data_IF_125691962380
#
_entry.id   IF_125691962380
#
_cell.length_a   1.000
_cell.length_b   1.000
_cell.length_c   1.000
_cell.angle_alpha   90.00
_cell.angle_beta   90.00
_cell.angle_gamma   90.00
#
_symmetry.space_group_name_H-M   'P 1'
#
loop_
_entity.id
_entity.type
_entity.pdbx_description
1 polymer ?
2 non-polymer ?
3 non-polymer ?
4 non-polymer ?
5 water ?
#
# COMPACT_ATOMS: atom_id res chain seq x y z
N UNK A 5 -4.12 -11.31 -11.70
CA UNK A 5 -4.36 -11.06 -10.29
C UNK A 5 -3.40 -9.98 -9.74
N UNK A 6 -2.14 -10.07 -10.13
CA UNK A 6 -1.08 -9.22 -9.59
C UNK A 6 -0.61 -8.26 -10.67
N UNK A 7 -0.72 -6.96 -10.41
CA UNK A 7 -0.38 -5.94 -11.39
C UNK A 7 0.63 -4.98 -10.80
N UNK A 8 1.58 -4.53 -11.62
CA UNK A 8 2.65 -3.62 -11.21
C UNK A 8 2.63 -2.43 -12.15
N UNK A 9 2.47 -1.23 -11.59
CA UNK A 9 2.43 -0.01 -12.40
C UNK A 9 3.40 1.00 -11.79
N UNK A 10 3.76 2.00 -12.60
CA UNK A 10 4.56 3.10 -12.09
C UNK A 10 3.79 4.40 -12.23
N UNK A 11 4.00 5.31 -11.28
CA UNK A 11 3.49 6.67 -11.39
C UNK A 11 4.66 7.62 -11.27
N UNK A 12 4.85 8.45 -12.29
CA UNK A 12 5.87 9.50 -12.31
C UNK A 12 5.22 10.79 -11.82
N UNK A 13 5.67 11.29 -10.68
CA UNK A 13 5.08 12.53 -10.19
C UNK A 13 5.64 13.72 -10.96
N UNK A 14 4.94 14.85 -10.96
CA UNK A 14 5.51 16.07 -11.56
C UNK A 14 6.64 16.61 -10.70
N UNK A 15 7.38 17.55 -11.29
CA UNK A 15 8.46 18.23 -10.57
C UNK A 15 7.90 18.96 -9.36
N UNK A 16 8.61 18.89 -8.25
CA UNK A 16 8.21 19.57 -7.02
C UNK A 16 9.26 20.59 -6.63
N UNK A 17 8.93 21.41 -5.64
CA UNK A 17 9.88 22.41 -5.15
C UNK A 17 11.14 21.74 -4.62
N UNK A 18 11.01 20.55 -4.02
CA UNK A 18 12.17 19.82 -3.51
C UNK A 18 13.14 19.44 -4.61
N UNK A 19 12.68 19.38 -5.87
CA UNK A 19 13.58 19.04 -6.97
C UNK A 19 14.56 20.16 -7.29
N UNK A 20 14.22 21.41 -6.94
CA UNK A 20 15.12 22.51 -7.15
C UNK A 20 15.10 23.05 -8.56
N UNK A 21 16.04 23.94 -8.83
CA UNK A 21 16.27 24.49 -10.16
C UNK A 21 17.68 24.11 -10.62
N UNK A 22 17.97 24.40 -11.88
CA UNK A 22 19.27 24.11 -12.42
C UNK A 22 19.38 22.68 -12.92
N UNK A 23 20.62 22.22 -13.15
CA UNK A 23 20.82 20.92 -13.80
C UNK A 23 20.19 19.76 -13.07
N UNK A 24 20.13 19.80 -11.74
CA UNK A 24 19.59 18.67 -10.98
C UNK A 24 18.12 18.44 -11.26
N UNK A 25 17.40 19.47 -11.71
CA UNK A 25 15.99 19.35 -12.00
C UNK A 25 15.70 19.00 -13.45
N UNK A 26 16.74 18.71 -14.24
CA UNK A 26 16.54 18.33 -15.63
C UNK A 26 15.71 17.04 -15.71
N UNK A 27 14.80 16.98 -16.67
CA UNK A 27 13.99 15.78 -16.84
C UNK A 27 14.85 14.60 -17.24
N UNK A 28 14.60 13.45 -16.60
CA UNK A 28 15.29 12.21 -16.92
C UNK A 28 14.37 11.07 -17.33
N UNK A 29 13.05 11.23 -17.23
CA UNK A 29 12.11 10.16 -17.49
C UNK A 29 11.28 10.51 -18.73
N UNK A 30 11.28 9.60 -19.71
CA UNK A 30 10.52 9.76 -20.95
C UNK A 30 9.79 8.45 -21.23
N UNK A 31 9.08 8.40 -22.36
CA UNK A 31 8.04 7.39 -22.54
C UNK A 31 8.05 6.89 -23.98
N UNK A 32 7.23 5.88 -24.24
CA UNK A 32 7.00 5.41 -25.60
C UNK A 32 5.73 6.05 -26.17
N UNK A 33 5.74 6.27 -27.50
CA UNK A 33 4.60 6.91 -28.13
C UNK A 33 3.39 6.00 -28.22
N UNK A 34 3.60 4.69 -28.30
CA UNK A 34 2.54 3.74 -28.62
C UNK A 34 2.19 2.81 -27.46
N UNK A 35 3.14 2.54 -26.57
CA UNK A 35 3.01 1.49 -25.57
C UNK A 35 3.07 2.15 -24.20
N UNK A 36 1.94 2.22 -23.50
CA UNK A 36 1.91 2.87 -22.19
C UNK A 36 2.48 1.99 -21.08
N UNK A 37 3.13 0.88 -21.43
CA UNK A 37 3.79 0.06 -20.41
C UNK A 37 5.28 0.36 -20.30
N UNK A 38 5.82 1.25 -21.14
CA UNK A 38 7.26 1.46 -21.24
C UNK A 38 7.66 2.74 -20.50
N UNK A 39 8.77 2.71 -19.79
CA UNK A 39 9.32 3.91 -19.19
C UNK A 39 10.82 3.93 -19.45
N UNK A 40 11.33 5.09 -19.86
CA UNK A 40 12.73 5.30 -20.19
C UNK A 40 13.36 6.18 -19.14
N UNK A 41 14.47 5.73 -18.57
CA UNK A 41 15.24 6.51 -17.62
C UNK A 41 16.60 6.87 -18.24
N UNK A 42 16.97 8.14 -18.14
CA UNK A 42 18.33 8.58 -18.44
C UNK A 42 19.10 8.60 -17.13
N UNK A 43 20.08 7.71 -16.99
CA UNK A 43 20.83 7.56 -15.74
C UNK A 43 22.31 7.73 -16.03
N UNK A 44 22.89 8.81 -15.51
CA UNK A 44 24.31 9.13 -15.73
C UNK A 44 24.66 9.08 -17.20
N UNK A 45 23.83 9.71 -18.02
CA UNK A 45 24.10 9.81 -19.43
C UNK A 45 23.80 8.58 -20.25
N UNK A 46 23.30 7.50 -19.64
CA UNK A 46 22.99 6.31 -20.40
C UNK A 46 21.52 5.93 -20.28
N UNK A 47 20.88 5.51 -21.37
CA UNK A 47 19.45 5.20 -21.32
C UNK A 47 19.19 3.81 -20.77
N UNK A 48 18.22 3.70 -19.88
CA UNK A 48 17.74 2.43 -19.35
C UNK A 48 16.22 2.41 -19.52
N UNK A 49 15.70 1.29 -20.01
CA UNK A 49 14.28 1.17 -20.29
C UNK A 49 13.67 0.02 -19.50
N UNK A 50 12.41 0.21 -19.11
CA UNK A 50 11.68 -0.75 -18.29
C UNK A 50 10.30 -0.99 -18.88
N UNK A 51 9.77 -2.18 -18.63
CA UNK A 51 8.41 -2.53 -19.05
C UNK A 51 7.62 -2.93 -17.81
N UNK A 52 6.50 -2.27 -17.59
CA UNK A 52 5.62 -2.59 -16.47
C UNK A 52 4.25 -2.95 -17.04
N UNK A 53 3.26 -3.10 -16.16
CA UNK A 53 1.92 -3.32 -16.68
C UNK A 53 1.29 -2.03 -17.19
N UNK A 54 1.61 -0.90 -16.56
CA UNK A 54 1.15 0.40 -17.04
C UNK A 54 2.03 1.46 -16.39
N UNK A 55 2.24 2.57 -17.11
CA UNK A 55 3.02 3.70 -16.61
C UNK A 55 2.14 4.93 -16.67
N UNK A 56 2.07 5.67 -15.57
CA UNK A 56 1.35 6.94 -15.50
C UNK A 56 2.34 8.09 -15.49
N UNK A 57 2.11 9.08 -16.33
CA UNK A 57 3.01 10.21 -16.49
C UNK A 57 2.73 11.29 -15.46
N UNK A 58 3.54 12.35 -15.42
CA UNK A 58 3.23 13.48 -14.52
C UNK A 58 1.90 14.17 -14.82
N UNK A 59 1.25 13.90 -15.94
CA UNK A 59 -0.08 14.46 -16.21
C UNK A 59 -1.22 13.61 -15.68
N UNK A 60 -0.95 12.40 -15.18
CA UNK A 60 -2.02 11.53 -14.73
C UNK A 60 -2.71 12.11 -13.49
N UNK A 61 -4.03 12.17 -13.52
CA UNK A 61 -4.80 12.67 -12.39
C UNK A 61 -5.07 11.57 -11.38
N UNK A 62 -5.59 11.96 -10.21
CA UNK A 62 -6.02 10.97 -9.23
C UNK A 62 -7.10 10.06 -9.80
N UNK A 63 -8.04 10.63 -10.57
CA UNK A 63 -9.08 9.82 -11.20
C UNK A 63 -8.49 8.81 -12.17
N UNK A 64 -7.54 9.24 -13.01
CA UNK A 64 -6.84 8.31 -13.90
C UNK A 64 -6.26 7.14 -13.14
N UNK A 65 -5.52 7.41 -12.06
CA UNK A 65 -4.93 6.35 -11.26
C UNK A 65 -6.01 5.45 -10.68
N UNK A 66 -7.11 6.03 -10.20
CA UNK A 66 -8.16 5.23 -9.57
C UNK A 66 -8.80 4.24 -10.54
N UNK A 67 -8.72 4.50 -11.85
CA UNK A 67 -9.28 3.55 -12.80
C UNK A 67 -8.60 2.18 -12.70
N UNK A 68 -7.35 2.14 -12.24
CA UNK A 68 -6.65 0.88 -11.98
C UNK A 68 -7.13 0.17 -10.72
N UNK A 69 -7.94 0.84 -9.90
CA UNK A 69 -8.33 0.33 -8.60
C UNK A 69 -9.81 -0.02 -8.52
N UNK A 70 -10.66 0.67 -9.28
CA UNK A 70 -12.10 0.61 -9.01
C UNK A 70 -12.65 -0.80 -9.11
N UNK A 71 -12.14 -1.61 -10.06
CA UNK A 71 -12.65 -2.97 -10.19
C UNK A 71 -12.20 -3.84 -9.01
N UNK A 72 -10.99 -3.62 -8.49
CA UNK A 72 -10.54 -4.36 -7.31
C UNK A 72 -11.45 -4.06 -6.13
N UNK A 73 -11.78 -2.78 -5.94
CA UNK A 73 -12.60 -2.38 -4.80
C UNK A 73 -13.98 -3.01 -4.87
N UNK A 74 -14.60 -3.05 -6.05
CA UNK A 74 -15.94 -3.64 -6.12
C UNK A 74 -15.91 -5.14 -5.84
N UNK A 75 -14.79 -5.80 -6.14
CA UNK A 75 -14.70 -7.23 -5.85
C UNK A 75 -14.65 -7.51 -4.35
N UNK A 76 -14.21 -6.56 -3.52
CA UNK A 76 -14.28 -6.74 -2.07
C UNK A 76 -15.71 -6.92 -1.58
N UNK A 77 -16.65 -6.21 -2.20
CA UNK A 77 -18.07 -6.39 -1.86
C UNK A 77 -18.44 -7.86 -1.95
N UNK A 78 -17.88 -8.57 -2.93
CA UNK A 78 -18.21 -9.97 -3.16
C UNK A 78 -17.38 -10.95 -2.33
N UNK A 79 -16.50 -10.47 -1.46
CA UNK A 79 -15.72 -11.35 -0.62
C UNK A 79 -14.29 -11.59 -1.06
N UNK A 80 -13.82 -10.93 -2.13
CA UNK A 80 -12.42 -11.02 -2.50
C UNK A 80 -11.58 -10.11 -1.63
N UNK A 81 -10.32 -10.49 -1.42
CA UNK A 81 -9.37 -9.65 -0.70
C UNK A 81 -8.44 -8.95 -1.69
N UNK A 82 -8.00 -7.74 -1.33
CA UNK A 82 -7.20 -6.89 -2.20
C UNK A 82 -6.09 -6.24 -1.37
N UNK A 83 -4.89 -6.13 -1.94
CA UNK A 83 -3.83 -5.29 -1.41
C UNK A 83 -3.42 -4.27 -2.46
N UNK A 84 -3.29 -3.01 -2.03
CA UNK A 84 -2.72 -1.96 -2.86
C UNK A 84 -1.54 -1.38 -2.12
N UNK A 85 -0.35 -1.42 -2.75
CA UNK A 85 0.88 -0.92 -2.15
C UNK A 85 1.36 0.31 -2.90
N UNK A 86 1.83 1.32 -2.16
CA UNK A 86 2.57 2.43 -2.74
C UNK A 86 4.03 2.30 -2.30
N UNK A 87 4.94 2.28 -3.27
CA UNK A 87 6.36 1.99 -3.08
C UNK A 87 7.19 3.11 -3.70
N UNK A 88 8.34 3.42 -3.07
CA UNK A 88 9.27 4.36 -3.69
C UNK A 88 9.98 5.23 -2.67
N UNK A 89 10.91 6.07 -3.12
CA UNK A 89 11.70 6.85 -2.19
C UNK A 89 10.84 7.92 -1.53
N UNK A 90 11.23 8.32 -0.31
CA UNK A 90 10.61 9.46 0.32
C UNK A 90 10.65 10.65 -0.63
N UNK A 91 9.51 11.31 -0.79
CA UNK A 91 9.38 12.42 -1.71
C UNK A 91 8.83 12.05 -3.09
N UNK A 92 8.68 10.76 -3.38
CA UNK A 92 8.26 10.35 -4.72
C UNK A 92 6.75 10.38 -4.92
N UNK A 93 5.96 10.52 -3.86
CA UNK A 93 4.54 10.69 -3.98
C UNK A 93 3.65 9.54 -3.49
N UNK A 94 4.16 8.68 -2.61
CA UNK A 94 3.36 7.57 -2.10
C UNK A 94 2.13 8.09 -1.38
N UNK A 95 2.32 9.01 -0.42
CA UNK A 95 1.19 9.47 0.38
C UNK A 95 0.23 10.31 -0.47
N UNK A 96 0.76 11.12 -1.39
CA UNK A 96 -0.12 11.84 -2.30
C UNK A 96 -1.01 10.87 -3.08
N UNK A 97 -0.45 9.76 -3.56
CA UNK A 97 -1.26 8.80 -4.30
C UNK A 97 -2.28 8.10 -3.39
N UNK A 98 -1.88 7.77 -2.16
CA UNK A 98 -2.77 6.99 -1.30
C UNK A 98 -3.80 7.88 -0.59
N UNK A 99 -3.34 8.96 0.06
CA UNK A 99 -4.21 9.86 0.81
C UNK A 99 -4.63 11.08 0.01
N UNK A 100 -3.75 11.62 -0.82
CA UNK A 100 -4.13 12.79 -1.57
C UNK A 100 -4.25 14.02 -0.68
N UNK A 101 -4.99 15.00 -1.20
CA UNK A 101 -5.27 16.23 -0.49
C UNK A 101 -6.77 16.47 -0.52
N UNK A 102 -7.20 17.52 0.19
CA UNK A 102 -8.60 17.91 0.15
C UNK A 102 -9.04 18.20 -1.28
N UNK A 103 -8.22 18.95 -2.02
CA UNK A 103 -8.58 19.27 -3.41
C UNK A 103 -8.41 18.07 -4.34
N UNK A 104 -7.48 17.16 -4.04
CA UNK A 104 -7.18 16.02 -4.91
C UNK A 104 -7.13 14.73 -4.10
N UNK A 105 -8.29 14.19 -3.73
CA UNK A 105 -8.30 12.95 -2.93
C UNK A 105 -7.63 11.79 -3.64
N UNK A 106 -6.99 10.92 -2.87
CA UNK A 106 -6.28 9.79 -3.39
C UNK A 106 -7.08 8.51 -3.39
N UNK A 107 -6.36 7.39 -3.50
CA UNK A 107 -6.99 6.08 -3.61
C UNK A 107 -7.82 5.75 -2.38
N UNK A 108 -7.34 6.12 -1.19
CA UNK A 108 -8.03 5.74 0.05
C UNK A 108 -9.45 6.28 0.07
N UNK A 109 -9.61 7.60 -0.13
CA UNK A 109 -10.95 8.18 -0.06
C UNK A 109 -11.83 7.71 -1.22
N UNK A 110 -11.25 7.59 -2.42
CA UNK A 110 -12.05 7.16 -3.55
C UNK A 110 -12.52 5.73 -3.40
N UNK A 111 -11.67 4.87 -2.84
CA UNK A 111 -12.05 3.47 -2.62
C UNK A 111 -13.21 3.37 -1.62
N UNK A 112 -13.09 4.08 -0.51
CA UNK A 112 -14.17 4.04 0.48
C UNK A 112 -15.45 4.65 -0.07
N UNK A 113 -15.32 5.76 -0.80
CA UNK A 113 -16.49 6.39 -1.41
C UNK A 113 -17.20 5.42 -2.34
N UNK A 114 -16.43 4.67 -3.13
CA UNK A 114 -17.03 3.68 -4.03
C UNK A 114 -17.68 2.54 -3.24
N UNK A 115 -17.02 2.06 -2.17
CA UNK A 115 -17.65 1.03 -1.35
C UNK A 115 -19.00 1.49 -0.82
N UNK A 116 -19.07 2.71 -0.28
CA UNK A 116 -20.35 3.19 0.25
C UNK A 116 -21.42 3.23 -0.83
N UNK A 117 -21.07 3.70 -2.04
CA UNK A 117 -22.07 3.80 -3.09
C UNK A 117 -22.50 2.42 -3.60
N UNK A 118 -21.57 1.48 -3.68
CA UNK A 118 -21.94 0.12 -4.09
C UNK A 118 -22.85 -0.54 -3.07
N UNK A 119 -22.54 -0.39 -1.77
CA UNK A 119 -23.40 -0.94 -0.72
C UNK A 119 -24.80 -0.34 -0.80
N UNK A 120 -24.90 0.96 -1.05
CA UNK A 120 -26.21 1.60 -1.14
C UNK A 120 -27.05 1.05 -2.29
N UNK A 121 -26.44 0.38 -3.27
CA UNK A 121 -27.18 -0.13 -4.40
C UNK A 121 -27.67 -1.56 -4.22
N UNK A 122 -27.24 -2.24 -3.17
CA UNK A 122 -27.61 -3.64 -2.96
C UNK A 122 -29.08 -3.77 -2.57
N UNK A 123 -29.64 -4.97 -2.78
CA UNK A 123 -31.03 -5.23 -2.42
C UNK A 123 -31.22 -5.11 -0.91
N UNK A 124 -32.47 -4.84 -0.52
CA UNK A 124 -32.78 -4.53 0.87
C UNK A 124 -32.55 -5.71 1.82
N UNK A 125 -32.50 -6.93 1.30
CA UNK A 125 -32.15 -8.08 2.13
C UNK A 125 -30.71 -8.01 2.65
N UNK A 126 -29.82 -7.30 1.96
CA UNK A 126 -28.41 -7.27 2.35
C UNK A 126 -28.17 -6.21 3.42
N UNK A 127 -27.33 -6.58 4.39
CA UNK A 127 -26.81 -5.65 5.38
C UNK A 127 -25.29 -5.70 5.33
N UNK A 128 -24.67 -4.57 5.02
CA UNK A 128 -23.21 -4.46 4.98
C UNK A 128 -22.71 -3.63 6.16
N UNK A 129 -21.56 -4.05 6.70
CA UNK A 129 -20.85 -3.30 7.73
C UNK A 129 -19.43 -3.08 7.22
N UNK A 130 -19.00 -1.82 7.18
CA UNK A 130 -17.65 -1.46 6.75
C UNK A 130 -16.91 -0.90 7.96
N UNK A 131 -15.75 -1.46 8.26
CA UNK A 131 -14.91 -0.99 9.34
C UNK A 131 -13.50 -0.72 8.83
N UNK A 132 -12.78 0.13 9.57
CA UNK A 132 -11.40 0.44 9.23
C UNK A 132 -10.54 0.26 10.47
N UNK A 133 -9.34 -0.29 10.27
CA UNK A 133 -8.27 -0.31 11.24
C UNK A 133 -7.03 0.28 10.58
N UNK A 134 -6.10 0.78 11.39
CA UNK A 134 -4.86 1.31 10.85
C UNK A 134 -3.71 0.86 11.73
N UNK A 135 -2.68 0.28 11.10
CA UNK A 135 -1.57 -0.30 11.82
C UNK A 135 -0.25 0.18 11.24
N UNK A 136 0.75 0.26 12.10
CA UNK A 136 2.10 0.65 11.75
C UNK A 136 3.03 -0.54 11.93
N UNK A 137 3.91 -0.75 10.96
CA UNK A 137 5.00 -1.71 11.12
C UNK A 137 6.29 -0.92 11.09
N UNK A 138 6.98 -0.88 12.23
CA UNK A 138 8.23 -0.15 12.40
C UNK A 138 9.26 -1.12 12.98
N UNK A 139 10.35 -1.35 12.23
CA UNK A 139 11.41 -2.26 12.67
C UNK A 139 10.81 -3.60 13.11
N UNK A 140 9.93 -4.13 12.27
CA UNK A 140 9.26 -5.41 12.48
C UNK A 140 8.37 -5.44 13.73
N UNK A 141 7.98 -4.28 14.26
CA UNK A 141 7.02 -4.22 15.37
C UNK A 141 5.71 -3.66 14.84
N UNK A 142 4.60 -4.26 15.29
CA UNK A 142 3.25 -3.92 14.83
C UNK A 142 2.54 -3.20 15.96
N UNK A 143 2.02 -2.01 15.68
CA UNK A 143 1.24 -1.26 16.66
C UNK A 143 0.02 -0.62 15.99
N UNK A 144 -0.98 -0.32 16.83
CA UNK A 144 -2.26 0.21 16.38
C UNK A 144 -2.16 1.72 16.24
N UNK A 145 -2.23 2.23 15.00
CA UNK A 145 -2.18 3.68 14.79
C UNK A 145 -3.38 4.40 15.39
N UNK A 146 -4.49 3.69 15.61
CA UNK A 146 -5.67 4.26 16.21
C UNK A 146 -5.85 3.85 17.65
N UNK A 147 -4.84 3.22 18.26
CA UNK A 147 -4.98 2.72 19.62
C UNK A 147 -4.67 3.77 20.69
N UNK A 148 -5.10 3.45 21.91
CA UNK A 148 -4.91 4.33 23.05
C UNK A 148 -3.46 4.29 23.53
N UNK A 149 -2.86 5.46 23.73
CA UNK A 149 -1.50 5.53 24.26
C UNK A 149 -1.46 4.96 25.68
N UNK A 150 -0.38 4.25 26.06
CA UNK A 150 0.75 3.82 25.24
C UNK A 150 0.46 2.53 24.47
N UNK A 151 0.65 2.55 23.14
CA UNK A 151 0.23 1.41 22.31
C UNK A 151 1.15 0.22 22.52
N UNK A 152 0.57 -0.93 22.84
CA UNK A 152 1.35 -2.14 23.08
C UNK A 152 1.81 -2.74 21.75
N UNK A 153 2.82 -3.62 21.84
CA UNK A 153 3.19 -4.40 20.66
C UNK A 153 2.10 -5.43 20.40
N UNK A 154 1.63 -5.52 19.17
CA UNK A 154 0.54 -6.43 18.83
C UNK A 154 1.08 -7.75 18.30
N UNK A 155 0.36 -8.83 18.59
CA UNK A 155 0.69 -10.17 18.12
C UNK A 155 -0.19 -10.51 16.91
N UNK A 156 0.34 -11.36 16.03
CA UNK A 156 -0.43 -11.93 14.92
C UNK A 156 -0.66 -13.39 15.26
N UNK A 157 -1.92 -13.77 15.47
CA UNK A 157 -2.23 -15.10 15.97
C UNK A 157 -3.05 -15.90 14.97
N UNK A 158 -2.95 -17.21 15.08
CA UNK A 158 -3.77 -18.11 14.27
C UNK A 158 -5.17 -18.21 14.85
N UNK A 159 -6.17 -18.15 13.99
CA UNK A 159 -7.53 -18.33 14.46
C UNK A 159 -7.68 -19.70 15.11
N UNK A 160 -8.36 -19.81 16.25
CA UNK A 160 -8.42 -21.08 16.97
C UNK A 160 -9.38 -22.10 16.37
N UNK A 161 -10.07 -21.78 15.28
CA UNK A 161 -10.94 -22.74 14.61
C UNK A 161 -10.20 -23.67 13.66
N UNK A 162 -8.88 -23.53 13.52
CA UNK A 162 -8.12 -24.37 12.63
C UNK A 162 -8.18 -23.97 11.17
N UNK A 163 -8.77 -22.82 10.85
CA UNK A 163 -8.85 -22.37 9.45
C UNK A 163 -7.49 -21.96 8.90
N UNK A 164 -6.50 -21.73 9.75
CA UNK A 164 -5.23 -21.17 9.30
C UNK A 164 -5.26 -19.68 9.03
N UNK A 165 -6.39 -19.03 9.22
CA UNK A 165 -6.45 -17.58 9.03
C UNK A 165 -5.84 -16.87 10.24
N UNK A 166 -5.39 -15.64 10.00
CA UNK A 166 -4.68 -14.87 11.01
C UNK A 166 -5.58 -13.74 11.53
N UNK A 167 -5.37 -13.36 12.79
CA UNK A 167 -6.03 -12.19 13.35
C UNK A 167 -5.08 -11.49 14.30
N UNK A 168 -5.41 -10.25 14.63
CA UNK A 168 -4.58 -9.42 15.49
C UNK A 168 -5.41 -9.04 16.72
N UNK A 169 -5.23 -9.74 17.84
CA UNK A 169 -5.98 -9.39 19.06
C UNK A 169 -5.71 -7.94 19.47
N UNK A 170 -6.79 -7.22 19.76
CA UNK A 170 -6.65 -5.89 20.31
C UNK A 170 -6.48 -4.77 19.31
N UNK A 171 -6.43 -5.08 18.02
CA UNK A 171 -6.45 -4.04 16.99
C UNK A 171 -7.83 -3.40 16.93
N UNK A 172 -7.90 -2.08 17.05
CA UNK A 172 -9.21 -1.42 17.09
C UNK A 172 -9.83 -1.32 15.70
N UNK A 173 -11.16 -1.42 15.65
CA UNK A 173 -11.92 -1.33 14.41
C UNK A 173 -12.98 -0.25 14.55
N UNK A 174 -13.04 0.66 13.57
CA UNK A 174 -13.99 1.76 13.57
C UNK A 174 -15.02 1.56 12.47
N UNK A 175 -16.29 1.60 12.84
CA UNK A 175 -17.36 1.46 11.86
C UNK A 175 -17.53 2.79 11.11
N UNK A 176 -17.56 2.72 9.78
CA UNK A 176 -17.68 3.93 8.96
C UNK A 176 -18.79 3.72 7.93
N UNK A 177 -19.51 4.81 7.64
CA UNK A 177 -20.61 4.77 6.68
C UNK A 177 -20.57 5.86 5.63
N UNK A 178 -19.62 6.79 5.70
CA UNK A 178 -19.60 7.93 4.80
C UNK A 178 -18.17 8.45 4.73
N UNK A 179 -17.92 9.26 3.70
CA UNK A 179 -16.62 9.90 3.57
C UNK A 179 -16.35 10.82 4.75
N UNK A 180 -17.38 11.46 5.29
CA UNK A 180 -17.20 12.27 6.49
C UNK A 180 -16.71 11.42 7.65
N UNK A 181 -17.24 10.20 7.80
CA UNK A 181 -16.76 9.31 8.86
C UNK A 181 -15.28 8.98 8.68
N UNK A 182 -14.86 8.65 7.45
CA UNK A 182 -13.47 8.27 7.27
C UNK A 182 -12.57 9.47 7.49
N UNK A 183 -13.02 10.67 7.11
CA UNK A 183 -12.22 11.86 7.39
C UNK A 183 -12.03 12.05 8.89
N UNK A 184 -13.08 11.80 9.67
CA UNK A 184 -12.95 11.89 11.13
C UNK A 184 -11.95 10.86 11.65
N UNK A 185 -11.97 9.65 11.09
CA UNK A 185 -11.01 8.63 11.52
C UNK A 185 -9.59 9.06 11.17
N UNK A 186 -9.38 9.55 9.95
CA UNK A 186 -8.04 9.98 9.53
C UNK A 186 -7.53 11.14 10.38
N UNK A 187 -8.40 12.10 10.69
CA UNK A 187 -7.98 13.21 11.54
C UNK A 187 -7.57 12.71 12.92
N UNK A 188 -8.35 11.78 13.49
CA UNK A 188 -7.97 11.18 14.77
C UNK A 188 -6.63 10.47 14.66
N UNK A 189 -6.41 9.74 13.56
CA UNK A 189 -5.13 9.08 13.39
C UNK A 189 -3.97 10.06 13.35
N UNK A 190 -4.12 11.16 12.61
CA UNK A 190 -3.06 12.16 12.55
C UNK A 190 -2.72 12.71 13.93
N UNK A 191 -3.74 13.12 14.68
CA UNK A 191 -3.51 13.61 16.04
C UNK A 191 -2.91 12.53 16.94
N UNK A 192 -3.36 11.29 16.77
CA UNK A 192 -2.93 10.22 17.67
C UNK A 192 -1.45 9.88 17.50
N UNK A 193 -0.84 10.27 16.38
CA UNK A 193 0.53 9.87 16.11
C UNK A 193 1.54 10.56 17.01
N UNK A 194 1.21 11.72 17.58
CA UNK A 194 2.19 12.50 18.33
C UNK A 194 1.67 12.90 19.71
N UNK A 195 0.86 12.06 20.36
CA UNK A 195 0.47 12.35 21.73
C UNK A 195 1.68 12.21 22.67
N UNK A 196 1.50 12.70 23.89
CA UNK A 196 2.61 12.80 24.82
C UNK A 196 3.23 11.43 25.11
N UNK A 197 2.41 10.39 25.29
CA UNK A 197 2.89 9.08 25.70
C UNK A 197 2.85 8.05 24.57
N UNK A 198 2.86 8.48 23.31
CA UNK A 198 2.68 7.55 22.19
C UNK A 198 3.87 6.62 22.05
N UNK A 199 3.60 5.40 21.58
CA UNK A 199 4.66 4.50 21.11
C UNK A 199 4.75 4.43 19.60
N UNK A 200 3.96 5.24 18.89
CA UNK A 200 3.98 5.27 17.44
C UNK A 200 5.15 6.09 16.92
N UNK A 201 5.61 5.77 15.71
CA UNK A 201 6.80 6.42 15.19
C UNK A 201 6.45 7.77 14.60
N UNK A 202 7.17 8.82 15.03
CA UNK A 202 6.86 10.16 14.58
C UNK A 202 7.14 10.34 13.09
N UNK A 203 8.18 9.68 12.56
CA UNK A 203 8.57 9.83 11.15
C UNK A 203 7.84 8.79 10.31
N UNK A 204 6.76 9.22 9.65
CA UNK A 204 5.98 8.29 8.83
C UNK A 204 6.80 7.71 7.68
N UNK A 205 7.86 8.40 7.23
CA UNK A 205 8.68 7.90 6.13
C UNK A 205 9.47 6.64 6.48
N UNK A 206 9.58 6.27 7.76
CA UNK A 206 10.42 5.16 8.17
C UNK A 206 9.61 3.95 8.65
N UNK A 207 8.29 3.94 8.42
CA UNK A 207 7.45 2.83 8.83
C UNK A 207 6.45 2.50 7.72
N UNK A 208 5.98 1.27 7.67
CA UNK A 208 4.87 0.92 6.81
C UNK A 208 3.57 1.28 7.53
N UNK A 209 2.66 1.99 6.85
CA UNK A 209 1.34 2.29 7.40
C UNK A 209 0.29 1.53 6.60
N UNK A 210 -0.55 0.76 7.30
CA UNK A 210 -1.57 -0.06 6.67
C UNK A 210 -2.95 0.43 7.06
N UNK A 211 -3.79 0.72 6.08
CA UNK A 211 -5.22 0.94 6.32
C UNK A 211 -5.96 -0.32 5.91
N UNK A 212 -6.60 -0.97 6.87
CA UNK A 212 -7.27 -2.25 6.63
C UNK A 212 -8.78 -2.00 6.68
N UNK A 213 -9.43 -2.12 5.52
CA UNK A 213 -10.88 -1.96 5.39
C UNK A 213 -11.50 -3.36 5.32
N UNK A 214 -12.43 -3.65 6.22
CA UNK A 214 -13.14 -4.92 6.21
C UNK A 214 -14.59 -4.68 5.77
N UNK A 215 -15.04 -5.39 4.75
CA UNK A 215 -16.39 -5.26 4.21
C UNK A 215 -17.13 -6.56 4.49
N UNK A 216 -18.08 -6.52 5.43
CA UNK A 216 -18.84 -7.69 5.83
C UNK A 216 -20.28 -7.52 5.37
N UNK A 217 -20.78 -8.49 4.60
CA UNK A 217 -22.16 -8.49 4.15
C UNK A 217 -22.88 -9.72 4.64
N UNK A 218 -24.18 -9.58 4.87
CA UNK A 218 -25.02 -10.73 5.16
C UNK A 218 -26.31 -10.59 4.38
N UNK A 219 -26.67 -11.63 3.64
CA UNK A 219 -27.98 -11.72 3.01
C UNK A 219 -28.95 -12.17 4.09
N UNK A 220 -29.77 -11.24 4.59
CA UNK A 220 -30.61 -11.55 5.73
C UNK A 220 -31.74 -12.53 5.39
N UNK A 221 -32.01 -12.77 4.11
CA UNK A 221 -33.03 -13.75 3.75
C UNK A 221 -32.52 -15.18 3.88
N UNK A 222 -31.21 -15.41 3.76
CA UNK A 222 -30.64 -16.74 3.83
C UNK A 222 -29.55 -16.91 4.87
N UNK A 223 -28.97 -15.82 5.39
CA UNK A 223 -27.81 -15.94 6.25
C UNK A 223 -26.49 -16.07 5.53
N UNK A 224 -26.47 -16.00 4.19
CA UNK A 224 -25.19 -16.03 3.48
C UNK A 224 -24.34 -14.83 3.86
N UNK A 225 -23.05 -15.05 4.11
CA UNK A 225 -22.14 -14.02 4.56
C UNK A 225 -20.97 -13.89 3.59
N UNK A 226 -20.53 -12.65 3.38
CA UNK A 226 -19.32 -12.37 2.63
C UNK A 226 -18.39 -11.52 3.47
N UNK A 227 -17.07 -11.70 3.28
CA UNK A 227 -16.06 -10.90 3.96
C UNK A 227 -14.99 -10.55 2.95
N UNK A 228 -14.85 -9.26 2.64
CA UNK A 228 -13.78 -8.78 1.78
C UNK A 228 -12.87 -7.86 2.57
N UNK A 229 -11.57 -7.97 2.31
CA UNK A 229 -10.57 -7.12 2.96
C UNK A 229 -9.86 -6.29 1.91
N UNK A 230 -9.76 -4.98 2.17
CA UNK A 230 -9.04 -4.06 1.30
C UNK A 230 -7.89 -3.46 2.12
N UNK A 231 -6.66 -3.80 1.76
CA UNK A 231 -5.48 -3.38 2.49
C UNK A 231 -4.77 -2.29 1.67
N UNK A 232 -4.75 -1.08 2.21
CA UNK A 232 -4.18 0.08 1.54
C UNK A 232 -2.89 0.42 2.28
N UNK A 233 -1.76 0.21 1.61
CA UNK A 233 -0.46 0.17 2.28
C UNK A 233 0.44 1.26 1.73
N UNK A 234 0.83 2.18 2.59
CA UNK A 234 1.77 3.26 2.29
C UNK A 234 3.11 2.84 2.89
N UNK A 235 3.99 2.31 2.04
CA UNK A 235 5.22 1.68 2.53
C UNK A 235 6.24 2.72 3.03
N UNK A 236 7.13 2.27 3.91
CA UNK A 236 8.29 3.09 4.28
C UNK A 236 9.12 3.42 3.03
N UNK A 237 9.79 4.57 3.08
CA UNK A 237 10.55 5.01 1.92
C UNK A 237 11.70 4.06 1.61
N UNK A 238 11.90 3.78 0.33
CA UNK A 238 12.82 2.74 -0.11
C UNK A 238 14.26 3.22 -0.28
N UNK A 239 14.55 4.51 -0.06
CA UNK A 239 15.87 5.03 -0.44
C UNK A 239 17.00 4.37 0.35
N UNK A 240 18.14 4.20 -0.31
CA UNK A 240 19.34 3.69 0.34
C UNK A 240 19.88 4.74 1.31
N UNK A 241 20.40 4.27 2.44
CA UNK A 241 20.94 5.14 3.48
C UNK A 241 22.45 4.89 3.55
N UNK A 242 23.23 5.95 3.35
CA UNK A 242 24.68 5.82 3.37
C UNK A 242 25.22 5.62 4.78
N UNK A 243 26.19 4.71 4.88
CA UNK A 243 26.80 4.37 6.18
C UNK A 243 27.78 5.44 6.65
CA UNK A 247 24.41 6.31 13.32
C UNK A 247 23.93 4.85 13.34
N UNK A 248 24.29 4.15 14.42
CA UNK A 248 23.89 2.75 14.55
C UNK A 248 22.40 2.53 14.40
N UNK A 249 21.58 3.28 15.16
CA UNK A 249 20.14 3.04 15.10
C UNK A 249 19.55 3.49 13.76
N UNK A 250 20.07 4.55 13.16
CA UNK A 250 19.60 4.92 11.83
C UNK A 250 19.89 3.82 10.81
N UNK A 251 21.09 3.22 10.89
CA UNK A 251 21.43 2.15 9.97
C UNK A 251 20.55 0.91 10.20
N UNK A 252 20.31 0.55 11.46
CA UNK A 252 19.46 -0.61 11.73
C UNK A 252 18.05 -0.38 11.21
N UNK A 253 17.54 0.83 11.37
CA UNK A 253 16.22 1.16 10.82
C UNK A 253 16.21 1.02 9.31
N UNK A 254 17.25 1.52 8.64
CA UNK A 254 17.32 1.40 7.18
C UNK A 254 17.40 -0.06 6.76
N UNK A 255 18.09 -0.88 7.54
CA UNK A 255 18.21 -2.31 7.22
C UNK A 255 16.89 -3.05 7.44
N UNK A 256 16.18 -2.76 8.54
CA UNK A 256 14.82 -3.29 8.69
C UNK A 256 13.96 -2.96 7.47
N UNK A 257 14.02 -1.71 7.01
CA UNK A 257 13.19 -1.32 5.87
C UNK A 257 13.62 -2.07 4.61
N UNK A 258 14.94 -2.15 4.38
CA UNK A 258 15.44 -2.84 3.20
C UNK A 258 15.01 -4.29 3.17
N UNK A 259 15.13 -4.98 4.31
CA UNK A 259 14.79 -6.40 4.37
C UNK A 259 13.30 -6.65 4.23
N UNK A 260 12.46 -5.79 4.83
CA UNK A 260 11.02 -5.95 4.71
C UNK A 260 10.55 -5.66 3.28
N UNK A 261 11.07 -4.60 2.66
CA UNK A 261 10.69 -4.33 1.28
C UNK A 261 11.17 -5.44 0.34
N UNK A 262 12.39 -5.94 0.56
CA UNK A 262 12.89 -7.05 -0.27
C UNK A 262 12.03 -8.29 -0.09
N UNK A 263 11.59 -8.56 1.14
CA UNK A 263 10.72 -9.71 1.38
C UNK A 263 9.37 -9.52 0.67
N UNK A 264 8.83 -8.31 0.71
CA UNK A 264 7.61 -8.04 -0.03
C UNK A 264 7.79 -8.34 -1.52
N UNK A 265 8.93 -7.92 -2.08
CA UNK A 265 9.20 -8.22 -3.49
C UNK A 265 9.32 -9.70 -3.76
N UNK A 266 10.02 -10.43 -2.87
CA UNK A 266 10.14 -11.88 -3.00
C UNK A 266 8.78 -12.56 -2.99
N UNK A 267 7.89 -12.11 -2.11
CA UNK A 267 6.57 -12.74 -2.00
C UNK A 267 5.75 -12.47 -3.26
N UNK A 268 5.70 -11.22 -3.70
CA UNK A 268 4.88 -10.90 -4.86
C UNK A 268 5.42 -11.58 -6.11
N UNK A 269 6.75 -11.60 -6.28
CA UNK A 269 7.33 -12.28 -7.44
C UNK A 269 7.01 -13.77 -7.41
N UNK A 270 7.08 -14.39 -6.23
CA UNK A 270 6.75 -15.80 -6.12
C UNK A 270 5.27 -16.06 -6.41
N UNK A 271 4.39 -15.16 -5.98
CA UNK A 271 2.96 -15.31 -6.26
C UNK A 271 2.68 -15.10 -7.74
N UNK A 272 3.27 -14.05 -8.33
CA UNK A 272 3.02 -13.73 -9.73
C UNK A 272 3.46 -14.87 -10.64
N UNK A 273 4.58 -15.50 -10.32
CA UNK A 273 5.08 -16.61 -11.13
C UNK A 273 4.47 -17.94 -10.74
N UNK A 274 3.54 -17.96 -9.77
CA UNK A 274 2.92 -19.19 -9.28
C UNK A 274 3.97 -20.25 -8.92
N UNK A 275 5.05 -19.81 -8.28
CA UNK A 275 6.01 -20.73 -7.73
C UNK A 275 5.41 -21.48 -6.54
N UNK A 276 6.08 -22.56 -6.15
CA UNK A 276 5.57 -23.41 -5.08
C UNK A 276 5.70 -22.82 -3.68
N UNK A 277 6.82 -22.15 -3.40
CA UNK A 277 7.13 -21.65 -2.07
C UNK A 277 7.01 -20.13 -2.06
N UNK A 278 6.13 -19.60 -1.23
CA UNK A 278 6.00 -18.15 -1.10
C UNK A 278 6.44 -17.79 0.32
N UNK A 279 7.50 -16.99 0.49
CA UNK A 279 8.08 -16.80 1.84
C UNK A 279 7.38 -15.71 2.65
N UNK A 280 6.07 -15.91 2.92
CA UNK A 280 5.31 -14.95 3.71
C UNK A 280 5.93 -14.66 5.07
N UNK A 281 6.47 -15.70 5.73
CA UNK A 281 6.96 -15.57 7.09
C UNK A 281 8.21 -14.70 7.20
N UNK A 282 8.85 -14.37 6.07
CA UNK A 282 10.10 -13.63 6.14
C UNK A 282 9.95 -12.20 6.64
N UNK A 283 8.75 -11.67 6.72
CA UNK A 283 8.57 -10.32 7.24
C UNK A 283 7.19 -10.18 7.85
N UNK A 284 7.10 -9.28 8.83
CA UNK A 284 5.81 -9.04 9.48
C UNK A 284 4.76 -8.57 8.49
N UNK A 285 5.16 -7.71 7.54
CA UNK A 285 4.21 -7.18 6.57
C UNK A 285 3.62 -8.29 5.70
N UNK A 286 4.46 -9.18 5.16
CA UNK A 286 3.93 -10.21 4.28
C UNK A 286 3.21 -11.30 5.06
N UNK A 287 3.64 -11.56 6.29
CA UNK A 287 2.94 -12.54 7.11
C UNK A 287 1.55 -12.03 7.48
N UNK A 288 1.47 -10.78 7.94
CA UNK A 288 0.17 -10.19 8.29
C UNK A 288 -0.81 -10.26 7.12
N UNK A 289 -0.34 -10.01 5.89
CA UNK A 289 -1.22 -9.86 4.74
C UNK A 289 -1.40 -11.13 3.92
N UNK A 290 -0.90 -12.29 4.39
CA UNK A 290 -0.82 -13.45 3.51
C UNK A 290 -2.18 -13.90 3.01
N UNK A 291 -3.23 -13.77 3.84
CA UNK A 291 -4.58 -14.15 3.40
C UNK A 291 -5.15 -13.18 2.37
N UNK A 292 -4.60 -11.98 2.25
CA UNK A 292 -5.01 -11.02 1.22
C UNK A 292 -4.06 -10.97 0.04
N UNK A 293 -3.05 -11.85 0.03
CA UNK A 293 -2.12 -11.93 -1.10
C UNK A 293 -2.27 -13.21 -1.88
N UNK A 294 -2.64 -14.30 -1.22
CA UNK A 294 -2.66 -15.62 -1.83
C UNK A 294 -4.05 -15.94 -2.40
N UNK A 295 -4.16 -17.10 -3.04
CA UNK A 295 -5.46 -17.53 -3.56
C UNK A 295 -5.96 -16.63 -4.67
N UNK A 296 -7.24 -16.27 -4.59
CA UNK A 296 -7.87 -15.41 -5.59
C UNK A 296 -7.79 -13.94 -5.25
N UNK A 297 -7.00 -13.57 -4.24
CA UNK A 297 -6.79 -12.16 -3.91
C UNK A 297 -6.12 -11.42 -5.07
N UNK A 298 -6.37 -10.12 -5.14
CA UNK A 298 -5.78 -9.26 -6.18
C UNK A 298 -4.83 -8.25 -5.54
N UNK A 299 -3.72 -8.00 -6.21
CA UNK A 299 -2.70 -7.07 -5.72
C UNK A 299 -2.39 -6.04 -6.80
N UNK A 300 -2.26 -4.78 -6.38
CA UNK A 300 -1.74 -3.71 -7.22
C UNK A 300 -0.56 -3.07 -6.52
N UNK A 301 0.59 -3.04 -7.19
CA UNK A 301 1.80 -2.41 -6.68
C UNK A 301 2.01 -1.13 -7.47
N UNK A 302 2.03 0.01 -6.79
CA UNK A 302 2.21 1.32 -7.43
C UNK A 302 3.60 1.84 -7.08
N UNK A 303 4.49 1.88 -8.05
CA UNK A 303 5.87 2.32 -7.85
C UNK A 303 5.98 3.80 -8.23
N UNK A 304 6.22 4.64 -7.22
CA UNK A 304 6.33 6.09 -7.38
C UNK A 304 7.78 6.47 -7.70
N UNK A 305 7.96 7.33 -8.72
CA UNK A 305 9.30 7.81 -9.04
C UNK A 305 9.29 9.30 -9.34
N UNK A 306 10.39 9.95 -9.02
CA UNK A 306 10.69 11.31 -9.38
C UNK A 306 11.16 11.37 -10.84
N UNK A 307 10.82 12.42 -11.58
CA UNK A 307 11.23 12.51 -12.99
C UNK A 307 12.60 13.15 -13.24
N UNK A 308 13.30 13.65 -12.21
CA UNK A 308 14.44 14.56 -12.43
C UNK A 308 15.78 13.86 -12.26
N UNK A 309 16.82 14.49 -12.84
CA UNK A 309 18.16 13.91 -12.85
C UNK A 309 18.70 13.65 -11.44
N UNK A 310 18.38 14.54 -10.50
CA UNK A 310 18.88 14.41 -9.13
C UNK A 310 18.61 13.03 -8.52
N UNK A 311 17.51 12.38 -8.91
CA UNK A 311 17.02 11.19 -8.23
C UNK A 311 17.14 9.91 -9.06
N UNK A 312 17.95 9.91 -10.14
CA UNK A 312 17.91 8.76 -11.04
C UNK A 312 18.44 7.48 -10.39
N UNK A 313 19.37 7.58 -9.43
CA UNK A 313 19.81 6.37 -8.74
C UNK A 313 18.64 5.69 -8.04
N UNK A 314 17.85 6.45 -7.27
CA UNK A 314 16.71 5.85 -6.57
C UNK A 314 15.60 5.48 -7.54
N UNK A 315 15.42 6.25 -8.62
CA UNK A 315 14.43 5.86 -9.62
C UNK A 315 14.83 4.53 -10.25
N UNK A 316 16.13 4.36 -10.53
CA UNK A 316 16.61 3.10 -11.08
C UNK A 316 16.32 1.93 -10.13
N UNK A 317 16.66 2.09 -8.85
CA UNK A 317 16.37 1.04 -7.86
C UNK A 317 14.88 0.73 -7.82
N UNK A 318 14.03 1.77 -7.79
CA UNK A 318 12.60 1.54 -7.72
C UNK A 318 12.08 0.83 -8.96
N UNK A 319 12.57 1.20 -10.15
CA UNK A 319 12.07 0.55 -11.35
C UNK A 319 12.64 -0.86 -11.48
N UNK A 320 13.86 -1.11 -10.98
CA UNK A 320 14.35 -2.50 -10.93
C UNK A 320 13.50 -3.35 -9.99
N UNK A 321 13.07 -2.79 -8.86
CA UNK A 321 12.14 -3.49 -7.98
C UNK A 321 10.84 -3.81 -8.73
N UNK A 322 10.29 -2.84 -9.45
CA UNK A 322 9.06 -3.07 -10.19
C UNK A 322 9.21 -4.19 -11.20
N UNK A 323 10.31 -4.20 -11.95
CA UNK A 323 10.49 -5.26 -12.95
C UNK A 323 10.67 -6.60 -12.27
N UNK A 324 11.38 -6.62 -11.14
CA UNK A 324 11.56 -7.85 -10.37
C UNK A 324 10.23 -8.46 -9.92
N UNK A 325 9.30 -7.63 -9.44
CA UNK A 325 8.05 -8.22 -8.97
C UNK A 325 7.12 -8.55 -10.12
N UNK A 326 7.33 -7.97 -11.29
CA UNK A 326 6.51 -8.27 -12.45
C UNK A 326 6.94 -9.58 -13.12
N UNK A 327 8.20 -9.98 -12.92
CA UNK A 327 8.72 -11.20 -13.53
X LIG B 1 6.14 10.31 -0.11
X LIG B 1 7.30 10.80 0.71
X LIG B 1 6.55 9.26 -1.13
X LIG B 1 4.89 9.94 0.65
X LIG B 1 4.59 12.67 -0.75
X LIG B 1 4.91 13.34 0.56
X LIG B 1 3.23 12.10 -1.04
X LIG B 1 5.73 11.57 -1.03
X LIG B 1 4.92 13.73 -1.94
X LIG B 1 6.03 14.62 -1.89
X LIG B 1 5.60 15.95 -2.52
X LIG B 1 5.28 15.77 -3.90
X LIG B 1 4.35 16.46 -1.83
X LIG B 1 4.48 17.85 -1.62
X LIG B 1 3.23 16.20 -2.81
X LIG B 1 2.24 17.24 -2.75
X LIG B 1 3.93 16.18 -4.16
X LIG B 1 3.35 15.18 -5.09
X LIG B 1 3.57 13.85 -5.07
X LIG B 1 2.91 13.23 -6.07
X LIG B 1 2.26 14.18 -6.77
X LIG B 1 1.38 14.21 -7.96
X LIG B 1 1.06 13.08 -8.62
X LIG B 1 0.92 15.41 -8.35
X LIG B 1 1.23 16.55 -7.71
X LIG B 1 2.03 16.60 -6.63
X LIG B 1 2.57 15.46 -6.12
X LIG C 1 4.64 9.63 2.74
X LIG D 1 3.44 -11.95 16.21
X LIG E 1 -2.87 4.70 2.88
X LIG F 1 -16.22 -1.51 15.57
X LIG G 1 8.62 11.44 7.80
X LIG H 1 -9.44 -7.52 15.61
X LIG I 1 -2.71 6.85 28.96
X LIG J 1 10.32 4.43 -27.19
X LIG K 1 -12.41 -2.41 18.09
X LIG L 1 14.36 9.84 -0.75
X LIG M 1 16.61 -3.17 15.79
X LIG N 1 6.79 10.28 25.28
X LIG O 1 -12.22 13.85 -9.28
X LIG P 1 6.41 18.31 -14.11
X LIG Q 1 19.28 7.86 -1.29
X LIG R 1 16.62 1.95 -2.96
X LIG S 1 -0.14 8.85 -18.12
X LIG T 1 7.20 0.27 17.11
X LIG U 1 17.53 -0.75 -20.94
X LIG V 1 -0.89 14.42 24.33
X LIG W 1 1.38 14.11 0.24
X LIG X 1 7.03 -8.10 18.23
X LIG Y 1 -8.48 4.48 20.49
X LIG Z 1 -7.53 6.67 22.26
X LIG AA 1 4.68 -6.54 17.11
X LIG BA 1 21.46 10.88 -13.90
X LIG CA 1 20.85 10.02 -8.23
X LIG DA 1 -20.29 5.45 11.68
X LIG EA 1 -4.18 8.42 -6.46
X LIG FA 1 8.82 1.85 -0.64
X LIG GA 1 -5.63 -10.42 5.26
X LIG HA 1 -5.73 -7.85 6.27
X LIG IA 1 -26.24 -2.22 4.32
X LIG JA 1 -8.67 13.62 -10.43
X LIG KA 1 -0.54 1.51 -24.96
X LIG LA 1 10.62 2.30 18.62
X LIG MA 1 14.11 19.36 -18.21
X LIG NA 1 -20.12 9.42 1.64
X LIG OA 1 -19.89 12.13 3.60
X LIG PA 1 23.69 5.22 -25.42
X LIG QA 1 24.61 7.44 -23.90
X LIG RA 1 9.39 8.18 17.16
X LIG SA 1 -0.75 15.09 18.87
X LIG TA 1 22.49 5.18 17.38
X LIG UA 1 4.49 5.76 11.89
X LIG VA 1 4.75 5.13 7.85
X LIG WA 1 -12.32 -12.59 1.72
#
# INVERSE_FOLDING_TARGET
>A
GSKGNIRVIARVRPVTKEDGEGPEATNAVTFDADDDSIIHLLHKGKPVSFELDKVFSPQASQQDVFQEVQALVTSCIDGFNVCIFAYGQTGAGKTYTMEGTAENPGINQRALQLLFSEVQEKASDWEYTITVSAAEIYNEVLRDLLGKEPQEKLEIRLCPDGSGQLYVPGLTEFQVQSVDDINKVFEFGHTNRTTEFTNLNEHSSRSHALLIVTVRGVDCSTGLRTTGKLNLVDLAGSERVGKSGAEGSRLREAQHINKSLSALGDVIAALRSRQGHVPFRNSKLTYLLQDSLSGDSKTLMVVQVSPVEKNTSETLYSLKFAERVRSVEL
>B hetero
1 ADP PB O1B O2B O3B PA O1A O2A O3A O5' C5' C4' O4' C3' O3' C2' O2' C1' N9 C8 N7 C5 C6 N6 N1 C2 N3 C4
>C hetero
1 MG MG
>D hetero
1 UNX UNK
>E hetero
1 UNX UNK
>F hetero
1 UNX UNK
>G hetero
1 UNX UNK
>H hetero
1 UNX UNK
>I hetero
1 UNX UNK
>J hetero
1 UNX UNK
>K hetero
1 UNX UNK
>L hetero
1 UNX UNK
>M hetero
1 UNX UNK
>N hetero
1 UNX UNK
>O hetero
1 UNX UNK
>P hetero
1 UNX UNK
>Q hetero
1 UNX UNK
>R hetero
1 UNX UNK
>S hetero
1 UNX UNK
>T hetero
1 UNX UNK
>U hetero
1 UNX UNK
>V hetero
1 UNX UNK
>W hetero
1 UNX UNK
>X hetero
1 UNX UNK
>Y hetero
1 UNX UNK
>Z hetero
1 UNX UNK
>AA hetero
1 UNX UNK
>BA hetero
1 UNX UNK
>CA hetero
1 UNX UNK
>DA hetero
1 UNX UNK
>EA hetero
1 UNX UNK
>FA hetero
1 UNX UNK
>GA hetero
1 UNX UNK
>HA hetero
1 UNX UNK
>IA hetero
1 UNX UNK
>JA hetero
1 UNX UNK
>KA hetero
1 UNX UNK
>LA hetero
1 UNX UNK
>MA hetero
1 UNX UNK
>NA hetero
1 UNX UNK
>OA hetero
1 UNX UNK
>PA hetero
1 UNX UNK
>QA hetero
1 UNX UNK
>RA hetero
1 UNX UNK
>SA hetero
1 UNX UNK
>TA hetero
1 UNX UNK
>UA hetero
1 UNX UNK
>VA hetero
1 UNX UNK
>WA hetero
1 UNX UNK
#
